data_IF_754544333555
#
_entry.id   IF_754544333555
#
_cell.length_a   1.000
_cell.length_b   1.000
_cell.length_c   1.000
_cell.angle_alpha   90.00
_cell.angle_beta   90.00
_cell.angle_gamma   90.00
#
_symmetry.space_group_name_H-M   'P 1'
#
loop_
_entity.id
_entity.type
_entity.pdbx_description
1 polymer ?
#
# COMPACT_ATOMS: atom_id res chain seq x y z
N UNK A 1 -31.82 0.40 21.29
CA UNK A 1 -31.72 1.48 20.02
C UNK A 1 -32.04 1.34 18.77
N UNK A 2 -33.41 2.24 18.42
CA UNK A 2 -33.70 2.29 17.34
C UNK A 2 -32.99 2.63 15.96
N UNK A 3 -32.81 1.88 15.23
CA UNK A 3 -32.57 1.99 13.85
C UNK A 3 -33.08 3.18 12.69
N UNK A 4 -32.61 4.20 12.64
CA UNK A 4 -32.94 5.06 11.93
C UNK A 4 -32.99 4.82 10.24
N UNK A 5 -34.16 4.66 9.80
CA UNK A 5 -33.96 4.43 8.37
C UNK A 5 -32.66 5.00 7.24
N UNK A 6 -32.30 6.11 7.35
CA UNK A 6 -31.36 6.68 7.03
C UNK A 6 -29.66 5.93 7.32
N UNK A 7 -29.48 5.42 8.81
CA UNK A 7 -28.70 4.47 8.92
C UNK A 7 -28.75 3.21 8.58
N UNK A 8 -29.82 2.45 8.44
CA UNK A 8 -30.21 1.31 7.61
C UNK A 8 -29.61 1.42 6.11
N UNK A 9 -30.07 2.90 5.29
CA UNK A 9 -29.63 2.60 4.11
C UNK A 9 -27.80 3.25 4.19
N UNK A 10 -27.41 3.61 4.94
CA UNK A 10 -25.70 4.09 5.00
C UNK A 10 -25.68 2.55 5.31
N UNK A 11 -25.90 1.68 5.71
CA UNK A 11 -24.94 0.40 6.75
C UNK A 11 -25.00 -0.54 5.27
N UNK A 12 -26.34 -0.49 4.61
CA UNK A 12 -26.26 -1.37 3.32
C UNK A 12 -25.11 -0.74 2.20
N UNK A 13 -25.30 0.57 2.00
CA UNK A 13 -24.13 1.37 1.50
C UNK A 13 -22.64 1.08 1.60
N UNK A 14 -22.51 0.73 2.82
CA UNK A 14 -21.23 0.82 3.68
C UNK A 14 -20.87 -1.35 3.49
N UNK A 15 -21.96 -2.04 3.45
CA UNK A 15 -21.80 -3.23 3.55
C UNK A 15 -21.75 -3.89 1.78
N UNK A 16 -22.43 -2.75 0.90
CA UNK A 16 -21.58 -3.25 -0.71
C UNK A 16 -20.46 -2.81 -1.01
N UNK A 17 -20.11 -1.72 -0.48
CA UNK A 17 -18.34 -1.17 -0.63
C UNK A 17 -17.44 -2.03 0.09
N UNK A 18 -17.56 -2.74 1.24
CA UNK A 18 -17.27 -3.85 1.77
C UNK A 18 -16.80 -4.93 1.15
N UNK A 19 -18.21 -5.49 0.17
CA UNK A 19 -18.08 -7.14 -0.69
C UNK A 19 -17.67 -6.49 -1.85
N UNK A 20 -17.51 -5.00 -2.53
CA UNK A 20 -16.78 -4.80 -3.77
C UNK A 20 -15.50 -4.60 -3.26
N UNK A 21 -14.82 -4.04 -2.31
CA UNK A 21 -13.29 -3.81 -2.01
C UNK A 21 -12.34 -4.99 -1.41
N UNK A 22 -13.31 -6.44 -0.99
CA UNK A 22 -13.12 -7.44 -0.57
C UNK A 22 -12.47 -8.35 -1.79
N UNK A 23 -12.92 -8.48 -2.90
CA UNK A 23 -13.35 -9.26 -4.26
C UNK A 23 -11.83 -9.20 -4.92
N UNK A 24 -11.00 -8.42 -4.94
CA UNK A 24 -9.54 -8.27 -5.39
C UNK A 24 -8.82 -9.12 -4.01
N UNK A 25 -9.02 -8.51 -2.96
CA UNK A 25 -8.48 -9.59 -1.78
C UNK A 25 -8.80 -10.84 -1.98
N UNK A 26 -9.74 -11.41 -2.11
CA UNK A 26 -10.66 -12.75 -1.40
C UNK A 26 -9.56 -13.88 -3.28
N UNK A 27 -9.71 -12.86 -4.27
CA UNK A 27 -9.02 -13.67 -5.68
C UNK A 27 -7.67 -13.57 -5.36
N UNK A 28 -6.58 -12.51 -4.65
CA UNK A 28 -5.51 -12.77 -4.15
C UNK A 28 -5.12 -13.80 -2.97
N UNK A 29 -5.83 -13.67 -2.02
CA UNK A 29 -5.65 -14.92 -1.03
C UNK A 29 -6.25 -16.43 -1.69
N UNK A 30 -7.26 -16.64 -2.28
CA UNK A 30 -7.47 -17.84 -3.11
C UNK A 30 -6.59 -18.24 -4.14
N UNK A 31 -5.76 -17.64 -4.91
CA UNK A 31 -4.94 -17.58 -6.05
C UNK A 31 -3.56 -17.80 -5.59
N UNK A 32 -2.97 -17.64 -4.31
CA UNK A 32 -1.96 -17.38 -3.12
C UNK A 32 -1.98 -18.52 -2.44
N UNK A 33 -2.63 -19.56 -2.22
CA UNK A 33 -2.99 -20.69 -1.58
C UNK A 33 -2.98 -21.87 -2.21
N UNK A 34 -3.35 -22.06 -3.96
CA UNK A 34 -3.63 -22.82 -4.99
C UNK A 34 -2.00 -22.71 -5.09
N UNK A 35 -2.08 -24.20 -5.49
CA UNK A 35 -0.79 -25.13 -6.55
C UNK A 35 -0.57 -24.49 -7.91
N UNK A 36 0.64 -24.10 -8.60
CA UNK A 36 0.86 -23.88 -9.77
C UNK A 36 0.12 -24.58 -11.14
N UNK A 37 -0.43 -25.72 -10.35
CA UNK A 37 -1.09 -26.08 -12.03
C UNK A 37 -2.52 -25.73 -12.04
N UNK A 38 -2.44 -25.28 -10.21
CA UNK A 38 -4.19 -24.99 -10.60
C UNK A 38 -4.65 -23.50 -11.23
N UNK A 39 -3.18 -22.34 -10.85
CA UNK A 39 -3.99 -20.98 -11.06
C UNK A 39 -3.61 -20.79 -12.64
N UNK A 40 -5.42 -20.39 -13.06
CA UNK A 40 -5.88 -19.85 -14.06
C UNK A 40 -6.88 -19.64 -14.04
N UNK A 41 -6.65 -17.97 -15.37
CA UNK A 41 -8.07 -16.85 -15.62
C UNK A 41 -9.47 -17.62 -14.93
N UNK A 42 -9.60 -19.01 -15.53
CA UNK A 42 -11.09 -19.61 -15.55
C UNK A 42 -11.25 -20.30 -14.18
N UNK A 43 -10.21 -20.32 -13.22
CA UNK A 43 -10.20 -21.30 -11.71
C UNK A 43 -10.26 -20.08 -10.54
N UNK A 44 -9.81 -18.49 -10.99
CA UNK A 44 -9.44 -17.51 -10.12
C UNK A 44 -10.52 -17.66 -8.95
N UNK A 45 -11.85 -17.47 -9.10
CA UNK A 45 -12.73 -17.03 -8.38
C UNK A 45 -13.29 -18.74 -7.11
N UNK A 46 -12.28 -19.86 -8.04
CA UNK A 46 -12.49 -20.74 -7.38
C UNK A 46 -11.86 -21.51 -5.82
N UNK A 47 -12.14 -22.11 -5.02
CA UNK A 47 -11.79 -22.00 -3.63
C UNK A 47 -10.50 -23.30 -4.56
N UNK A 48 -9.38 -23.10 -3.16
CA UNK A 48 -8.32 -24.12 -3.66
C UNK A 48 -8.82 -25.56 -3.71
N UNK A 49 -8.20 -26.51 -4.82
CA UNK A 49 -8.75 -27.67 -4.15
C UNK A 49 -7.91 -28.28 -3.03
N UNK A 50 -6.33 -28.16 -2.65
CA UNK A 50 -6.10 -27.94 -1.55
C UNK A 50 -4.78 -26.80 -1.31
N UNK A 51 -5.09 -26.79 0.33
CA UNK A 51 -4.14 -26.10 0.64
C UNK A 51 -2.43 -25.75 0.60
N UNK A 52 -1.92 -25.36 -0.52
CA UNK A 52 -0.64 -25.02 -0.95
C UNK A 52 -0.05 -23.82 -0.24
N UNK A 53 1.16 -24.06 0.65
CA UNK A 53 2.02 -22.86 1.40
C UNK A 53 3.31 -23.34 0.68
N UNK A 54 3.61 -24.06 -0.25
CA UNK A 54 4.92 -23.86 -0.66
C UNK A 54 5.12 -22.65 -1.71
N UNK A 55 4.03 -22.14 -2.47
CA UNK A 55 4.02 -20.88 -3.22
C UNK A 55 5.14 -20.01 -2.06
N UNK A 56 3.95 -20.09 -0.91
CA UNK A 56 4.75 -19.13 -0.56
C UNK A 56 6.34 -18.96 0.23
N UNK A 57 6.50 -20.25 0.76
CA UNK A 57 7.88 -20.40 1.01
C UNK A 57 9.14 -20.25 -0.65
N UNK A 58 8.53 -20.32 -1.56
CA UNK A 58 9.24 -20.32 -2.60
C UNK A 58 9.64 -19.03 -2.84
N UNK A 59 8.71 -18.13 -2.84
CA UNK A 59 8.52 -16.82 -3.34
C UNK A 59 9.44 -15.95 -2.22
N UNK A 60 9.60 -16.40 -0.72
CA UNK A 60 10.30 -16.36 0.21
C UNK A 60 11.73 -16.51 0.01
N UNK A 61 11.87 -17.19 -0.09
CA UNK A 61 13.27 -18.20 0.18
C UNK A 61 13.93 -17.87 -0.94
N UNK A 62 12.91 -17.88 -2.08
CA UNK A 62 13.83 -18.31 -3.73
C UNK A 62 13.99 -19.37 -4.01
N UNK A 63 14.16 -19.80 -5.30
CA UNK A 63 14.64 -21.33 -5.08
C UNK A 63 15.95 -21.53 -6.35
N UNK A 64 16.83 -22.05 -6.15
CA UNK A 64 18.38 -22.26 -7.03
C UNK A 64 17.74 -23.06 -8.15
N UNK A 65 16.92 -24.21 -8.03
CA UNK A 65 16.43 -24.76 -9.34
C UNK A 65 15.76 -23.95 -9.93
N UNK A 66 15.01 -22.66 -9.40
CA UNK A 66 13.72 -21.63 -10.51
C UNK A 66 14.64 -20.60 -10.83
N UNK A 67 16.04 -20.40 -10.62
CA UNK A 67 16.61 -19.07 -11.45
C UNK A 67 16.45 -18.07 -10.59
N UNK A 68 15.47 -18.11 -9.58
CA UNK A 68 14.97 -16.84 -9.02
C UNK A 68 15.18 -16.52 -7.73
N UNK A 69 15.80 -15.18 -6.81
CA UNK A 69 15.95 -14.63 -5.62
C UNK A 69 14.44 -14.34 -4.75
N UNK A 70 14.45 -14.80 -3.08
CA UNK A 70 13.64 -14.33 -2.77
C UNK A 70 13.05 -13.36 -2.24
N UNK A 71 12.17 -13.22 -1.85
CA UNK A 71 11.57 -11.68 -1.87
C UNK A 71 11.95 -11.27 -0.13
N UNK A 72 12.72 -12.22 0.39
CA UNK A 72 12.83 -11.77 1.88
C UNK A 72 13.60 -10.83 1.83
N UNK A 73 15.28 -10.74 1.08
CA UNK A 73 16.31 -9.83 1.50
C UNK A 73 15.58 -8.43 0.98
N UNK A 74 14.58 -8.33 -0.19
CA UNK A 74 13.96 -7.14 -0.88
C UNK A 74 12.90 -6.47 0.27
N UNK A 75 12.39 -7.68 1.15
CA UNK A 75 11.36 -6.85 2.07
C UNK A 75 11.75 -6.23 3.24
N UNK A 76 13.23 -7.11 3.78
CA UNK A 76 13.76 -6.51 5.06
C UNK A 76 14.56 -4.90 4.41
N UNK A 77 15.09 -5.25 3.11
CA UNK A 77 15.55 -3.75 2.42
C UNK A 77 14.16 -2.35 2.57
N UNK A 78 13.45 -3.13 2.46
CA UNK A 78 12.06 -1.57 1.97
C UNK A 78 11.72 -1.73 3.79
N UNK A 79 11.46 -2.48 4.80
CA UNK A 79 10.96 -2.16 6.22
C UNK A 79 12.59 -1.37 6.83
N UNK A 80 14.01 -1.76 6.17
CA UNK A 80 15.00 -0.77 7.26
C UNK A 80 14.80 0.55 6.15
N UNK A 81 14.35 0.73 5.06
CA UNK A 81 14.14 2.42 4.49
C UNK A 81 12.91 2.58 5.09
N UNK A 82 11.45 2.21 4.84
CA UNK A 82 10.49 3.01 5.22
C UNK A 82 10.45 3.58 6.42
N UNK A 83 10.74 2.50 7.40
CA UNK A 83 10.54 2.94 9.41
C UNK A 83 11.30 4.05 9.30
N UNK A 84 12.39 4.39 9.41
CA UNK A 84 13.33 5.44 9.58
C UNK A 84 13.08 6.39 8.50
N UNK A 85 12.86 6.04 7.60
CA UNK A 85 11.94 7.38 6.29
C UNK A 85 10.81 7.92 7.08
N UNK A 86 10.00 7.49 7.28
CA UNK A 86 8.96 7.91 7.73
C UNK A 86 8.63 8.65 9.14
N UNK A 87 9.55 7.63 10.24
CA UNK A 87 10.08 8.64 11.20
C UNK A 87 10.19 9.82 11.36
N UNK A 88 11.36 9.84 10.37
CA UNK A 88 12.11 10.99 10.29
C UNK A 88 11.27 12.43 9.53
N UNK A 89 10.65 11.47 8.58
CA UNK A 89 9.84 12.79 7.80
C UNK A 89 8.29 13.32 8.49
N UNK A 90 7.79 12.48 9.16
CA UNK A 90 6.61 13.18 10.20
C UNK A 90 7.81 13.88 11.44
N UNK A 91 8.63 13.73 12.33
CA UNK A 91 9.35 15.05 12.79
C UNK A 91 9.37 16.05 11.92
N UNK A 92 10.16 15.85 11.17
CA UNK A 92 10.55 17.62 10.62
C UNK A 92 9.20 17.72 9.96
N UNK A 93 7.91 17.10 9.50
CA UNK A 93 6.82 17.66 8.98
C UNK A 93 6.20 17.96 10.23
N UNK A 94 6.37 17.42 11.12
CA UNK A 94 5.07 18.23 12.48
C UNK A 94 5.99 19.65 13.09
N UNK A 95 7.47 19.66 13.26
CA UNK A 95 8.00 20.65 13.40
C UNK A 95 8.04 21.83 12.14
N UNK A 96 8.03 21.88 10.98
CA UNK A 96 8.06 22.59 10.04
C UNK A 96 6.51 22.92 10.19
N UNK A 97 5.64 22.38 9.81
CA UNK A 97 4.25 22.28 9.99
C UNK A 97 3.48 23.09 11.37
N UNK A 98 4.12 23.13 12.49
CA UNK A 98 3.98 23.90 13.53
C UNK A 98 4.26 25.16 13.49
N UNK A 99 5.84 25.26 13.20
CA UNK A 99 6.04 26.74 12.89
C UNK A 99 5.24 27.51 11.79
N UNK A 100 4.82 26.84 10.74
CA UNK A 100 3.93 27.38 9.45
C UNK A 100 2.74 27.67 10.25
N UNK A 101 2.41 27.29 10.77
CA UNK A 101 0.75 27.08 11.25
C UNK A 101 0.64 28.05 12.50
N UNK A 102 1.45 28.18 13.12
CA UNK A 102 1.54 28.64 14.57
C UNK A 102 2.02 29.84 14.16
N UNK A 103 3.35 30.29 13.60
CA UNK A 103 4.08 31.42 13.53
C UNK A 103 3.98 31.89 12.03
N UNK A 104 3.70 33.47 12.39
CA UNK A 104 3.76 34.20 11.30
C UNK A 104 4.89 35.14 11.37
N UNK A 105 5.18 34.87 10.55
CA UNK A 105 7.08 35.59 10.14
C UNK A 105 6.89 35.95 8.99
N UNK A 106 7.66 37.26 8.56
CA UNK A 106 7.48 37.77 7.28
C UNK A 106 8.59 36.77 5.88
N UNK A 107 6.99 36.45 4.79
CA UNK A 107 7.26 35.42 4.00
C UNK A 107 6.33 33.88 4.22
N UNK A 108 5.90 33.80 5.13
CA UNK A 108 5.41 32.58 5.95
C UNK A 108 4.50 31.91 4.29
N UNK A 109 3.50 32.66 4.45
CA UNK A 109 2.64 32.50 3.07
C UNK A 109 3.15 31.67 2.00
N UNK A 110 4.16 33.05 1.61
CA UNK A 110 5.07 32.29 0.02
C UNK A 110 5.83 31.04 0.16
N UNK A 111 6.31 30.83 1.09
CA UNK A 111 6.78 29.70 1.56
C UNK A 111 6.24 28.45 1.93
N UNK A 112 5.16 28.66 2.26
CA UNK A 112 4.12 27.81 2.83
C UNK A 112 2.58 27.15 1.42
N UNK A 113 2.97 28.34 0.27
CA UNK A 113 2.63 28.17 -1.08
C UNK A 113 3.71 27.59 -1.74
N UNK A 114 4.90 27.66 -1.86
CA UNK A 114 5.92 26.82 -2.72
C UNK A 114 5.90 25.32 -2.15
N UNK A 115 6.09 25.27 -0.78
CA UNK A 115 5.75 23.83 -0.71
C UNK A 115 4.64 23.20 -0.69
N UNK A 116 3.17 23.89 -1.11
CA UNK A 116 2.20 22.84 -1.35
C UNK A 116 2.17 22.71 -2.63
N UNK A 117 2.81 23.86 -4.04
CA UNK A 117 3.06 23.66 -5.31
C UNK A 117 4.03 22.64 -5.49
N UNK A 118 4.90 22.30 -4.79
CA UNK A 118 6.23 21.53 -4.98
C UNK A 118 5.61 20.07 -4.40
N UNK A 119 4.82 19.62 -3.69
CA UNK A 119 3.91 18.65 -3.80
C UNK A 119 2.79 17.87 -4.85
N UNK A 120 3.01 19.22 -5.66
CA UNK A 120 2.07 18.56 -6.86
C UNK A 120 2.69 18.07 -8.01
N UNK A 121 4.07 18.15 -7.75
CA UNK A 121 5.17 17.78 -9.02
C UNK A 121 5.15 16.52 -8.66
N UNK A 122 4.69 15.80 -10.08
CA UNK A 122 5.00 14.44 -10.17
C UNK A 122 6.10 13.68 -9.90
N UNK A 123 6.23 12.65 -8.91
CA UNK A 123 7.17 12.08 -8.60
C UNK A 123 8.47 11.65 -9.41
N UNK A 124 7.52 11.03 -10.50
CA UNK A 124 8.21 10.55 -12.20
C UNK A 124 9.25 11.93 -12.55
N UNK A 125 8.88 13.07 -12.53
CA UNK A 125 9.73 14.16 -12.95
C UNK A 125 11.03 14.27 -12.06
N UNK A 126 11.28 13.75 -10.66
CA UNK A 126 12.46 13.58 -9.67
C UNK A 126 12.81 12.66 -10.01
N UNK A 127 12.41 11.22 -9.78
CA UNK A 127 13.13 10.24 -10.35
C UNK A 127 14.44 10.22 -11.59
N UNK A 128 13.71 10.73 -12.44
CA UNK A 128 14.33 10.63 -13.93
C UNK A 128 15.91 11.06 -14.23
N UNK A 129 16.21 11.83 -13.32
CA UNK A 129 17.45 12.81 -13.13
C UNK A 129 18.27 12.48 -12.14
N UNK A 130 17.68 11.74 -10.91
CA UNK A 130 18.25 10.78 -9.71
C UNK A 130 18.92 9.23 -10.12
N UNK A 131 18.16 9.43 -11.26
CA UNK A 131 18.64 7.56 -12.06
C UNK A 131 19.46 7.27 -13.28
N UNK A 132 19.55 8.63 -13.44
CA UNK A 132 20.44 8.40 -14.63
C UNK A 132 21.58 9.20 -14.21
#
# INVERSE_FOLDING_TARGET
MKISITRLIIYIILAIFIIFYIIPMYIMVVTGMKSFAEVSLNTMWNLPFSLNFNSFSLAWLGSAKGGFRGLSGSFFNSVLLVIPATIISALFGSLNGYVLAKWRFYGSDLIFTMILFGMFIPYQSIIIPLVL
#
